data_IF_219287216824
#
_entry.id   IF_219287216824
#
_cell.length_a   1.000
_cell.length_b   1.000
_cell.length_c   1.000
_cell.angle_alpha   90.00
_cell.angle_beta   90.00
_cell.angle_gamma   90.00
#
_symmetry.space_group_name_H-M   'P 1'
#
loop_
_entity.id
_entity.type
_entity.pdbx_description
1 polymer ?
#
# COMPACT_ATOMS: atom_id res chain seq x y z
N UNK A 1 -46.39 -15.10 6.82
CA UNK A 1 -45.15 -15.71 7.30
C UNK A 1 -44.01 -15.58 6.54
N UNK A 2 -44.07 -16.38 5.24
CA UNK A 2 -42.95 -16.59 4.56
C UNK A 2 -42.20 -15.41 3.29
N UNK A 3 -43.23 -14.00 3.36
CA UNK A 3 -42.34 -12.78 2.70
C UNK A 3 -41.83 -11.51 4.14
N UNK A 4 -41.98 -12.18 5.09
CA UNK A 4 -41.69 -11.63 6.47
C UNK A 4 -40.04 -12.96 6.81
N UNK A 5 -40.33 -13.91 6.61
CA UNK A 5 -38.71 -14.49 6.55
C UNK A 5 -38.01 -13.93 5.87
N UNK A 6 -38.47 -14.17 4.51
CA UNK A 6 -37.34 -13.06 3.15
C UNK A 6 -37.35 -12.33 3.83
N UNK A 7 -37.61 -11.20 4.12
CA UNK A 7 -37.61 -9.80 4.63
C UNK A 7 -36.50 -9.61 5.55
N UNK A 8 -36.41 -10.45 6.47
CA UNK A 8 -35.76 -10.97 7.45
C UNK A 8 -34.05 -11.44 7.11
N UNK A 9 -34.51 -12.64 6.15
CA UNK A 9 -33.17 -13.10 5.88
C UNK A 9 -32.08 -11.93 4.63
N UNK A 10 -32.88 -10.72 3.92
CA UNK A 10 -32.43 -10.00 3.18
C UNK A 10 -31.95 -9.19 3.59
N UNK A 11 -31.86 -8.41 4.56
CA UNK A 11 -31.81 -7.58 5.80
C UNK A 11 -30.85 -7.63 6.43
N UNK A 12 -30.59 -9.42 6.91
CA UNK A 12 -29.47 -9.95 7.76
C UNK A 12 -28.12 -9.97 6.74
N UNK A 13 -28.40 -10.08 5.33
CA UNK A 13 -27.80 -10.47 4.27
C UNK A 13 -26.90 -9.04 4.02
N UNK A 14 -28.16 -7.73 3.84
CA UNK A 14 -27.32 -6.73 3.95
C UNK A 14 -26.32 -5.72 4.87
N UNK A 15 -27.10 -6.42 6.28
CA UNK A 15 -26.30 -5.43 7.44
C UNK A 15 -24.59 -6.77 7.45
N UNK A 16 -24.40 -8.23 6.50
CA UNK A 16 -23.07 -8.08 6.19
C UNK A 16 -22.53 -8.07 5.67
N UNK A 17 -23.00 -7.20 4.74
CA UNK A 17 -21.98 -6.19 3.54
C UNK A 17 -21.71 -4.96 3.61
N UNK A 18 -22.20 -4.40 5.38
CA UNK A 18 -21.42 -3.18 5.93
C UNK A 18 -19.79 -3.33 6.34
N UNK A 19 -19.35 -4.08 5.95
CA UNK A 19 -17.92 -4.28 6.29
C UNK A 19 -16.96 -3.38 6.11
N UNK A 20 -16.00 -2.86 6.89
CA UNK A 20 -14.92 -1.38 6.59
C UNK A 20 -14.36 -2.20 5.52
N UNK A 21 -14.20 -1.24 4.25
CA UNK A 21 -13.07 -1.92 3.26
C UNK A 21 -11.76 -0.85 4.09
N UNK A 22 -10.81 -1.85 4.76
CA UNK A 22 -9.49 -1.26 5.37
C UNK A 22 -8.84 -0.69 3.83
N UNK A 23 -9.19 0.94 3.62
CA UNK A 23 -8.21 1.21 2.34
C UNK A 23 -6.43 1.52 3.15
N UNK A 24 -5.84 1.20 2.23
CA UNK A 24 -3.96 1.72 2.14
C UNK A 24 -3.97 3.58 3.24
N UNK A 25 -3.14 3.30 4.24
CA UNK A 25 -2.89 4.03 4.89
C UNK A 25 -1.97 5.01 4.31
N UNK A 26 -2.61 6.43 3.82
CA UNK A 26 -1.59 7.38 3.13
C UNK A 26 -1.18 8.59 4.10
N UNK A 27 -0.01 8.94 3.67
CA UNK A 27 0.92 9.76 4.70
C UNK A 27 0.85 10.68 3.95
N UNK A 28 1.03 11.94 4.39
CA UNK A 28 1.13 13.50 3.80
C UNK A 28 2.79 13.90 3.72
N UNK A 29 3.84 13.90 3.10
CA UNK A 29 4.95 14.12 3.42
C UNK A 29 5.73 16.07 3.25
N UNK A 30 5.73 16.22 4.76
CA UNK A 30 5.61 18.04 4.87
C UNK A 30 6.71 18.30 4.51
N UNK A 31 7.03 19.50 4.13
CA UNK A 31 8.04 20.13 3.68
C UNK A 31 8.90 20.35 4.34
N UNK A 32 8.64 20.97 6.00
CA UNK A 32 9.14 21.58 6.71
C UNK A 32 9.33 20.57 7.82
N UNK A 33 9.23 19.24 7.77
CA UNK A 33 9.64 18.17 8.54
C UNK A 33 11.14 18.03 8.77
N UNK A 34 12.04 17.62 9.30
CA UNK A 34 13.19 16.95 8.74
C UNK A 34 13.20 14.95 8.47
N UNK A 35 12.50 14.52 9.19
CA UNK A 35 11.49 13.00 9.08
C UNK A 35 10.90 12.09 9.28
N UNK A 36 10.05 11.87 8.24
CA UNK A 36 8.84 11.00 8.73
C UNK A 36 9.08 9.75 8.95
N UNK A 37 8.49 9.16 10.16
CA UNK A 37 8.29 7.95 10.88
C UNK A 37 7.41 6.68 9.88
N UNK A 38 7.82 5.85 9.09
CA UNK A 38 6.72 5.20 8.41
C UNK A 38 6.65 3.91 8.62
N UNK A 39 7.51 3.50 9.96
CA UNK A 39 7.00 2.20 10.78
C UNK A 39 5.55 1.87 11.13
N UNK A 40 4.70 2.56 11.26
CA UNK A 40 3.83 2.23 12.08
C UNK A 40 2.73 2.36 10.53
N UNK A 41 2.63 2.41 9.27
CA UNK A 41 2.09 2.70 8.11
C UNK A 41 2.19 1.63 6.82
N UNK A 42 3.31 1.22 7.54
CA UNK A 42 3.91 0.28 6.16
C UNK A 42 3.13 -0.92 6.23
N UNK A 43 3.19 -1.57 5.08
CA UNK A 43 1.78 -2.37 4.98
C UNK A 43 3.24 -3.69 4.87
N UNK A 44 3.40 -4.54 5.08
CA UNK A 44 4.07 -5.43 4.63
C UNK A 44 3.63 -7.48 4.37
N UNK A 45 3.35 -7.63 2.69
CA UNK A 45 2.70 -8.51 2.34
C UNK A 45 3.93 -9.62 1.50
N UNK A 46 3.02 -10.76 1.42
CA UNK A 46 4.20 -11.33 0.77
C UNK A 46 3.68 -11.36 -0.82
N UNK A 47 4.88 -11.56 -1.55
CA UNK A 47 5.03 -12.14 -2.87
C UNK A 47 3.73 -12.65 -3.43
N UNK A 48 3.46 -13.15 -4.61
CA UNK A 48 2.95 -14.43 -4.98
C UNK A 48 3.70 -14.20 -6.37
N UNK A 49 4.45 -15.56 -6.43
CA UNK A 49 5.94 -15.59 -7.48
C UNK A 49 6.55 -14.98 -7.49
N UNK A 50 7.03 -14.12 -6.83
CA UNK A 50 7.89 -13.16 -6.70
C UNK A 50 7.77 -12.06 -7.12
N UNK A 51 6.14 -11.50 -7.62
CA UNK A 51 5.67 -10.21 -7.17
C UNK A 51 4.78 -9.76 -6.95
N UNK A 52 4.29 -8.58 -6.75
CA UNK A 52 3.21 -7.76 -6.27
C UNK A 52 2.34 -7.09 -7.68
N UNK A 53 1.25 -7.30 -7.25
CA UNK A 53 0.68 -6.37 -8.13
C UNK A 53 -0.66 -5.08 -7.67
N UNK A 54 0.04 -3.72 -7.89
CA UNK A 54 -1.19 -2.91 -6.78
C UNK A 54 -1.41 -1.89 -7.79
N UNK A 55 -2.88 -1.74 -7.64
CA UNK A 55 -3.61 -0.78 -8.61
C UNK A 55 -3.80 0.92 -7.66
N UNK A 56 -3.07 1.70 -7.61
CA UNK A 56 -2.84 3.17 -7.80
C UNK A 56 -4.42 3.43 -7.62
N UNK A 57 -4.82 4.94 -6.53
CA UNK A 57 -5.95 5.27 -6.84
C UNK A 57 -6.38 6.34 -8.18
N UNK A 58 -7.15 6.31 -8.43
CA UNK A 58 -7.75 7.00 -9.50
C UNK A 58 -7.10 8.51 -9.67
N UNK A 59 -6.18 9.06 -10.97
CA UNK A 59 -5.72 10.02 -10.96
C UNK A 59 -7.22 11.67 -11.06
N UNK A 60 -6.27 12.36 -11.63
CA UNK A 60 -7.39 13.81 -11.90
C UNK A 60 -8.32 12.94 -13.09
N UNK A 61 -7.80 12.30 -14.13
CA UNK A 61 -8.28 12.38 -15.27
C UNK A 61 -9.40 10.63 -15.28
N UNK A 62 -9.49 10.12 -13.62
CA UNK A 62 -10.18 9.48 -13.35
C UNK A 62 -9.18 7.79 -13.49
N UNK A 63 -7.72 7.85 -14.36
CA UNK A 63 -7.04 6.76 -14.67
C UNK A 63 -6.51 5.93 -13.50
N UNK A 64 -7.15 4.80 -13.42
CA UNK A 64 -6.34 3.85 -12.46
C UNK A 64 -5.08 3.19 -13.38
N UNK A 65 -3.78 3.19 -12.37
CA UNK A 65 -2.83 2.57 -13.48
C UNK A 65 -2.10 1.61 -12.47
N UNK A 66 -1.92 0.42 -12.80
CA UNK A 66 -1.23 -0.95 -12.40
C UNK A 66 0.20 -0.92 -12.50
N UNK A 67 0.74 -1.13 -10.91
CA UNK A 67 2.26 -1.23 -10.63
C UNK A 67 2.61 -3.00 -10.39
N UNK A 68 3.11 -3.18 -10.97
CA UNK A 68 4.24 -4.45 -10.70
C UNK A 68 5.40 -4.43 -10.05
N UNK A 69 5.05 -4.60 -8.93
CA UNK A 69 7.08 -4.68 -8.60
C UNK A 69 7.52 -6.17 -8.84
N UNK A 70 8.86 -6.70 -9.29
CA UNK A 70 9.08 -7.52 -9.27
C UNK A 70 10.25 -8.15 -8.34
N UNK A 71 10.58 -9.44 -7.55
CA UNK A 71 11.81 -9.75 -6.79
C UNK A 71 12.76 -9.30 -7.93
N UNK A 72 14.06 -8.90 -7.58
CA UNK A 72 15.67 -8.29 -8.17
C UNK A 72 15.88 -10.03 -7.98
N UNK A 73 15.60 -11.27 -7.46
CA UNK A 73 15.65 -12.73 -7.95
C UNK A 73 14.62 -13.34 -8.14
N UNK A 74 14.48 -14.26 -9.42
CA UNK A 74 13.48 -14.37 -9.82
C UNK A 74 13.10 -15.58 -8.92
N UNK A 75 13.60 -16.63 -8.98
CA UNK A 75 13.33 -17.42 -8.00
C UNK A 75 12.85 -17.63 -6.63
N UNK A 76 12.89 -16.44 -5.53
CA UNK A 76 12.57 -15.80 -4.79
C UNK A 76 11.29 -15.37 -4.31
N UNK A 77 10.74 -15.52 -3.05
CA UNK A 77 9.32 -14.97 -2.71
C UNK A 77 9.43 -13.95 -1.46
N UNK A 78 10.08 -13.07 -1.84
CA UNK A 78 10.80 -12.23 -0.79
C UNK A 78 8.87 -11.48 -0.26
N UNK A 79 8.64 -10.73 0.90
CA UNK A 79 8.32 -9.88 1.34
C UNK A 79 8.33 -8.49 0.84
N UNK A 80 6.95 -7.50 0.79
CA UNK A 80 7.05 -6.46 0.13
C UNK A 80 6.53 -5.31 0.96
N UNK A 81 7.38 -4.67 1.04
CA UNK A 81 7.46 -3.02 2.52
C UNK A 81 5.86 -1.95 1.02
N UNK A 82 5.01 -2.07 1.61
CA UNK A 82 3.75 -1.28 0.38
C UNK A 82 3.61 0.49 1.61
N UNK A 83 3.65 1.52 0.58
CA UNK A 83 3.37 2.61 1.72
C UNK A 83 3.27 3.84 0.50
N UNK A 84 1.73 4.60 0.94
CA UNK A 84 1.62 5.13 0.58
C UNK A 84 2.04 6.79 0.69
N UNK A 85 1.96 7.28 -0.25
CA UNK A 85 2.99 8.61 0.12
C UNK A 85 1.87 9.64 -0.99
N UNK A 86 1.64 10.93 -0.40
CA UNK A 86 1.26 12.10 -0.78
C UNK A 86 1.96 13.40 -0.88
N UNK A 87 2.86 13.75 -1.54
CA UNK A 87 2.95 15.44 -1.45
C UNK A 87 1.85 16.59 -1.59
N UNK A 88 1.62 16.83 -0.43
CA UNK A 88 0.53 18.18 -0.09
C UNK A 88 1.11 19.49 -0.69
N UNK A 89 2.60 19.37 -1.20
CA UNK A 89 2.77 20.67 -2.02
C UNK A 89 2.84 20.48 -3.55
N UNK A 90 3.09 21.90 -3.81
CA UNK A 90 3.44 22.24 -5.41
C UNK A 90 4.81 22.10 -5.68
N UNK A 91 5.75 22.05 -4.76
CA UNK A 91 7.69 21.62 -4.86
C UNK A 91 7.66 20.52 -4.88
N UNK A 92 8.72 19.59 -5.75
CA UNK A 92 8.81 18.85 -6.12
C UNK A 92 10.07 18.45 -4.63
N UNK A 93 9.51 17.44 -3.70
CA UNK A 93 10.40 16.66 -2.52
C UNK A 93 11.34 15.91 -3.11
N UNK A 94 12.50 16.24 -2.52
CA UNK A 94 13.41 14.99 -2.55
C UNK A 94 14.00 14.70 -1.17
N UNK A 95 13.83 13.18 -1.02
CA UNK A 95 14.54 12.80 0.71
C UNK A 95 14.63 11.36 0.62
N UNK A 96 15.56 11.21 1.56
CA UNK A 96 16.01 10.15 1.73
C UNK A 96 15.14 8.78 2.59
N UNK A 97 14.93 7.79 1.86
CA UNK A 97 14.16 6.77 2.15
C UNK A 97 15.60 5.90 3.28
N UNK A 98 15.11 5.93 4.68
CA UNK A 98 15.80 5.07 5.63
C UNK A 98 15.35 4.09 6.13
N UNK A 99 15.75 2.73 6.04
CA UNK A 99 15.00 1.59 6.76
C UNK A 99 16.11 1.09 7.49
N UNK A 100 16.62 1.71 9.30
CA UNK A 100 17.30 1.44 10.61
C UNK A 100 17.43 0.43 10.61
N UNK A 101 16.56 -0.56 10.19
CA UNK A 101 16.76 -2.02 10.79
C UNK A 101 17.02 -2.93 9.67
N UNK A 102 17.47 -2.72 8.31
CA UNK A 102 17.89 -3.16 6.86
C UNK A 102 19.08 -4.78 8.02
N UNK A 103 18.09 -5.98 7.92
CA UNK A 103 18.77 -7.40 7.93
C UNK A 103 18.76 -8.12 6.98
N UNK A 104 19.96 -8.41 6.78
CA UNK A 104 20.10 -9.73 5.80
C UNK A 104 18.59 -10.87 5.72
N UNK A 105 18.72 -11.20 3.96
CA UNK A 105 17.68 -12.25 3.55
C UNK A 105 17.93 -13.50 4.71
N UNK A 106 17.13 -14.04 5.30
CA UNK A 106 17.49 -15.03 6.52
C UNK A 106 18.03 -14.89 7.92
N UNK A 107 17.55 -13.98 8.34
CA UNK A 107 18.07 -13.56 10.08
C UNK A 107 16.61 -13.88 10.92
N UNK A 108 15.99 -14.48 10.03
CA UNK A 108 14.75 -15.35 11.50
C UNK A 108 13.81 -14.73 12.18
N UNK A 109 13.45 -12.80 12.10
CA UNK A 109 12.33 -12.62 13.09
C UNK A 109 11.51 -11.34 11.84
N UNK A 110 12.35 -10.47 11.01
CA UNK A 110 11.39 -9.54 9.91
C UNK A 110 11.80 -9.77 8.71
N UNK A 111 11.06 -9.27 7.40
CA UNK A 111 11.44 -9.63 6.29
C UNK A 111 12.72 -8.65 5.85
N UNK A 112 13.42 -9.36 5.51
CA UNK A 112 14.38 -8.46 4.57
C UNK A 112 13.94 -7.47 3.56
N UNK A 113 13.53 -6.77 3.36
CA UNK A 113 13.60 -5.91 2.08
C UNK A 113 14.51 -5.74 1.42
N UNK A 114 14.67 -6.58 0.05
CA UNK A 114 15.50 -6.84 -1.16
C UNK A 114 15.11 -4.94 -1.57
N UNK A 115 16.37 -3.97 -1.71
CA UNK A 115 15.76 -2.52 -1.96
C UNK A 115 16.02 -2.22 -3.71
N UNK A 116 14.78 -2.74 -4.04
CA UNK A 116 14.55 -2.44 -4.92
C UNK A 116 13.03 -1.10 -4.90
N UNK A 117 13.20 -0.13 -5.27
CA UNK A 117 12.72 1.15 -5.01
C UNK A 117 11.75 1.26 -6.04
N UNK A 118 10.61 0.92 -6.19
CA UNK A 118 9.76 1.53 -7.30
C UNK A 118 8.89 2.65 -6.62
N UNK A 119 9.69 3.80 -6.59
CA UNK A 119 8.87 5.31 -6.63
C UNK A 119 7.87 5.64 -7.31
N UNK A 120 6.44 5.71 -7.18
CA UNK A 120 5.95 6.10 -8.51
C UNK A 120 4.64 6.99 -7.74
N UNK A 121 5.29 8.74 -7.72
CA UNK A 121 4.26 9.79 -7.31
C UNK A 121 3.13 9.67 -8.12
N UNK A 122 2.51 9.65 -6.93
CA UNK A 122 0.63 10.11 -8.53
C UNK A 122 0.98 11.77 -8.66
N UNK A 123 0.95 12.07 -10.10
CA UNK A 123 1.03 13.56 -10.79
C UNK A 123 0.04 14.45 -9.70
N UNK A 124 0.56 15.38 -9.37
CA UNK A 124 -0.15 16.66 -9.06
C UNK A 124 -0.40 17.45 -10.43
N UNK A 125 -1.90 17.35 -10.89
CA UNK A 125 -2.13 18.77 -11.98
C UNK A 125 -2.39 20.03 -11.85
N UNK A 126 -1.40 20.81 -11.45
CA UNK A 126 -1.40 22.13 -11.44
C UNK A 126 -1.19 22.62 -12.64
#
# INVERSE_FOLDING_TARGET
MRHLIALAIFTAFALFGLAPAKGFEVISVPEDVNAVNLSDVMEVVPGQGGRIQLSTAPDADGIIRRIEVVAGDPNTNPFFALIALRNDSDQQIQRLLVAPFFRLPGSGRMPALGVTAAMRAAPRSG
#
